data_IF_537929634230
#
_entry.id   IF_537929634230
#
_cell.length_a   1.000
_cell.length_b   1.000
_cell.length_c   1.000
_cell.angle_alpha   90.00
_cell.angle_beta   90.00
_cell.angle_gamma   90.00
#
_symmetry.space_group_name_H-M   'P 1'
#
loop_
_entity.id
_entity.type
_entity.pdbx_description
1 polymer ?
#
# COMPACT_ATOMS: atom_id res chain seq x y z
N UNK A 1 6.22 -5.30 13.01
CA UNK A 1 5.19 -4.00 14.01
C UNK A 1 3.62 -4.53 13.82
N UNK A 2 3.22 -5.15 14.57
CA UNK A 2 1.52 -5.97 14.42
C UNK A 2 0.71 -4.88 15.14
N UNK A 3 -0.48 -4.56 14.55
CA UNK A 3 -1.57 -3.51 15.02
C UNK A 3 -2.68 -4.03 14.31
N UNK A 4 -3.74 -4.25 15.16
CA UNK A 4 -5.26 -4.72 14.39
C UNK A 4 -5.19 -6.17 13.70
N UNK A 5 -4.59 -7.35 14.41
CA UNK A 5 -3.78 -8.32 13.49
C UNK A 5 -3.34 -8.39 12.36
N UNK A 6 -2.82 -6.96 11.71
CA UNK A 6 -1.67 -6.65 10.70
C UNK A 6 -0.62 -6.66 11.05
N UNK A 7 0.43 -7.70 10.68
CA UNK A 7 2.09 -7.70 10.76
C UNK A 7 2.59 -7.45 9.12
N UNK A 8 3.39 -6.46 9.33
CA UNK A 8 4.20 -5.93 8.09
C UNK A 8 5.62 -5.26 8.53
N UNK A 9 6.69 -5.67 7.58
CA UNK A 9 8.16 -5.36 7.92
C UNK A 9 8.50 -4.44 7.05
N UNK A 10 8.29 -3.22 7.75
CA UNK A 10 8.55 -1.94 6.79
C UNK A 10 9.42 -1.20 7.45
N UNK A 11 10.25 -0.13 6.96
CA UNK A 11 11.04 0.99 7.01
C UNK A 11 10.91 2.14 8.40
N UNK A 12 11.52 2.30 9.56
CA UNK A 12 11.45 3.42 10.01
C UNK A 12 12.47 4.47 10.20
N UNK A 13 11.87 5.28 9.54
CA UNK A 13 13.13 6.98 9.46
C UNK A 13 13.17 7.54 11.15
N UNK A 14 14.62 7.07 11.18
CA UNK A 14 15.30 7.33 12.49
C UNK A 14 15.04 8.81 12.79
N UNK A 15 15.02 9.72 11.93
CA UNK A 15 14.78 11.03 12.63
C UNK A 15 13.51 11.93 13.24
N UNK A 16 12.62 11.32 11.99
CA UNK A 16 11.09 11.52 12.25
C UNK A 16 10.38 10.75 12.84
N UNK A 17 11.02 8.97 13.10
CA UNK A 17 9.93 7.74 13.51
C UNK A 17 8.77 7.83 12.86
N UNK A 18 8.84 8.50 11.53
CA UNK A 18 7.17 7.83 10.73
C UNK A 18 8.04 6.50 9.91
N UNK A 19 7.01 5.89 9.48
CA UNK A 19 6.80 4.98 8.74
C UNK A 19 6.36 4.64 7.53
N UNK A 20 7.29 4.54 6.93
CA UNK A 20 7.38 3.93 5.22
C UNK A 20 6.38 3.19 4.71
N UNK A 21 5.33 3.25 3.87
CA UNK A 21 3.92 2.52 3.65
C UNK A 21 4.99 1.07 2.71
N UNK A 22 4.70 0.16 3.04
CA UNK A 22 5.59 -1.01 2.30
C UNK A 22 5.06 -1.43 1.05
N UNK A 23 3.38 -0.66 0.63
CA UNK A 23 2.63 -0.97 -0.63
C UNK A 23 3.27 0.13 -1.55
N UNK A 24 3.73 1.20 -1.16
CA UNK A 24 4.10 2.68 -2.20
C UNK A 24 5.57 2.97 -2.37
N UNK A 25 6.25 2.30 -1.80
CA UNK A 25 7.76 2.21 -1.94
C UNK A 25 8.41 0.93 -2.30
N UNK A 26 7.47 0.01 -2.27
CA UNK A 26 8.40 -1.56 -2.46
C UNK A 26 9.60 -1.51 -1.26
N UNK A 27 9.52 -1.72 0.05
CA UNK A 27 9.97 -1.38 1.41
C UNK A 27 11.16 -2.75 1.49
N UNK A 28 10.86 -3.89 0.73
CA UNK A 28 11.99 -4.86 0.81
C UNK A 28 12.72 -4.72 -0.27
N UNK A 29 12.98 -3.66 -1.23
CA UNK A 29 13.85 -3.08 -2.17
C UNK A 29 14.95 -2.04 -1.53
N UNK A 30 13.98 -1.13 -0.86
CA UNK A 30 14.44 0.32 -0.75
C UNK A 30 15.69 0.24 0.92
N UNK A 31 14.96 -0.38 1.10
CA UNK A 31 15.13 -0.94 3.30
C UNK A 31 15.24 -2.09 4.18
N UNK A 32 15.14 -2.98 3.41
CA UNK A 32 15.08 -4.11 3.89
C UNK A 32 16.32 -5.09 3.06
N UNK A 33 16.70 -4.54 2.73
CA UNK A 33 18.24 -5.24 1.43
C UNK A 33 17.63 -5.97 0.44
N UNK A 34 16.21 -6.44 0.34
CA UNK A 34 15.77 -7.42 -0.67
C UNK A 34 15.57 -7.06 -2.36
N UNK A 35 15.22 -7.68 -3.14
CA UNK A 35 15.48 -7.93 -4.47
C UNK A 35 14.66 -6.65 -4.91
N UNK A 36 15.19 -5.71 -5.80
CA UNK A 36 14.60 -4.89 -6.84
C UNK A 36 13.14 -5.19 -7.45
N UNK A 37 11.82 -4.38 -7.46
CA UNK A 37 10.32 -5.33 -8.03
C UNK A 37 10.92 -5.44 -9.18
N UNK A 38 9.95 -6.40 -9.42
CA UNK A 38 10.41 -6.75 -11.45
C UNK A 38 9.38 -5.91 -12.07
N UNK A 39 9.43 -5.61 -12.99
CA UNK A 39 9.06 -5.01 -14.32
C UNK A 39 8.46 -3.22 -13.62
N UNK A 40 7.36 -2.49 -14.17
CA UNK A 40 6.92 -1.19 -13.75
C UNK A 40 6.26 -1.18 -12.65
N UNK A 41 7.05 -1.20 -11.64
CA UNK A 41 6.33 -0.54 -10.03
C UNK A 41 6.30 0.30 -10.26
N UNK A 42 4.66 1.21 -10.31
CA UNK A 42 4.81 2.58 -9.64
C UNK A 42 4.83 2.93 -8.35
N UNK A 43 6.05 3.31 -8.17
CA UNK A 43 6.12 4.49 -6.69
C UNK A 43 5.47 5.25 -6.77
N UNK A 44 4.59 5.79 -5.44
CA UNK A 44 4.10 7.49 -5.28
C UNK A 44 5.30 8.00 -5.02
N UNK A 45 5.20 9.38 -4.49
CA UNK A 45 6.06 10.49 -4.52
C UNK A 45 5.96 10.57 -2.84
N UNK A 46 4.98 10.19 -1.88
CA UNK A 46 4.68 10.46 -0.67
C UNK A 46 4.76 8.87 0.12
N UNK A 47 6.15 8.85 1.54
CA UNK A 47 5.52 7.54 1.40
C UNK A 47 5.98 7.49 3.12
N UNK A 48 5.63 8.59 4.16
CA UNK A 48 6.05 8.38 5.06
C UNK A 48 4.87 8.59 5.99
N UNK A 49 4.90 8.18 6.97
CA UNK A 49 3.01 8.11 7.54
C UNK A 49 3.27 7.87 9.24
N UNK A 50 2.15 8.09 9.99
CA UNK A 50 2.14 8.10 11.42
C UNK A 50 1.89 6.58 11.25
N UNK A 51 1.70 5.76 12.35
CA UNK A 51 0.90 4.55 12.63
C UNK A 51 -0.44 4.49 12.27
N UNK A 52 -1.35 5.68 12.64
CA UNK A 52 -1.90 6.21 12.39
C UNK A 52 -2.76 6.20 11.11
N UNK A 53 -1.99 7.11 10.25
CA UNK A 53 -2.12 7.40 9.08
C UNK A 53 -1.91 6.22 8.32
N UNK A 54 -0.78 5.52 8.33
CA UNK A 54 -0.83 4.15 7.45
C UNK A 54 -1.50 3.24 7.61
N UNK A 55 -2.15 3.10 8.61
CA UNK A 55 -3.57 2.29 8.76
C UNK A 55 -4.66 2.96 8.42
N UNK A 56 -4.84 4.22 8.18
CA UNK A 56 -5.45 4.75 7.32
C UNK A 56 -5.61 4.54 5.84
N UNK A 57 -4.34 5.00 5.76
CA UNK A 57 -4.23 4.53 4.48
C UNK A 57 -4.04 3.47 3.69
N UNK A 58 -3.90 2.36 4.27
CA UNK A 58 -4.00 1.11 3.93
C UNK A 58 -5.12 0.44 3.56
N UNK A 59 -5.88 0.80 4.53
CA UNK A 59 -7.31 0.90 4.69
C UNK A 59 -8.13 1.04 3.27
N UNK A 60 -7.67 2.68 2.63
CA UNK A 60 -8.58 3.60 1.97
C UNK A 60 -7.82 2.85 0.26
N UNK A 61 -6.51 1.97 0.59
CA UNK A 61 -5.88 1.51 -0.77
C UNK A 61 -6.95 0.59 -1.19
N UNK A 62 -7.05 -0.08 -0.25
CA UNK A 62 -7.70 -1.63 0.06
C UNK A 62 -9.09 -1.41 -0.97
N UNK A 63 -10.01 -0.38 0.31
CA UNK A 63 -11.21 0.19 -0.49
C UNK A 63 -11.45 0.97 -2.23
N UNK A 64 -10.17 1.29 -2.73
CA UNK A 64 -10.28 1.92 -3.81
C UNK A 64 -9.57 0.44 -4.77
N UNK A 65 -9.24 -0.46 -4.13
CA UNK A 65 -9.25 -1.55 -5.42
C UNK A 65 -10.47 -2.55 -5.19
N UNK A 66 -11.12 -2.27 -3.84
CA UNK A 66 -12.41 -3.07 -4.20
C UNK A 66 -13.60 -1.91 -4.81
N UNK A 67 -13.72 -0.66 -4.79
CA UNK A 67 -14.59 0.07 -5.67
C UNK A 67 -14.19 -0.35 -7.36
N UNK A 68 -13.13 -0.15 -7.73
CA UNK A 68 -12.51 -0.70 -8.99
C UNK A 68 -13.12 -2.05 -8.94
N UNK A 69 -12.71 -2.98 -8.07
CA UNK A 69 -13.37 -4.13 -8.55
C UNK A 69 -15.34 -4.57 -9.14
N UNK A 70 -15.78 -3.58 -7.94
CA UNK A 70 -16.92 -3.37 -8.39
C UNK A 70 -17.71 -2.52 -9.33
N UNK A 71 -16.92 -1.78 -9.64
CA UNK A 71 -17.28 -1.24 -11.00
C UNK A 71 -17.12 -1.99 -12.18
N UNK A 72 -15.92 -2.61 -11.82
CA UNK A 72 -15.92 -3.33 -13.01
C UNK A 72 -16.80 -4.57 -13.54
N UNK A 73 -17.41 -5.12 -12.20
CA UNK A 73 -18.12 -6.51 -11.98
C UNK A 73 -19.85 -5.50 -12.33
N UNK A 74 -20.27 -4.36 -12.07
CA UNK A 74 -21.27 -2.95 -12.32
C UNK A 74 -21.39 -3.25 -14.05
N UNK A 75 -20.06 -2.79 -14.18
CA UNK A 75 -19.68 -2.54 -15.75
C UNK A 75 -20.00 -3.64 -16.60
N UNK A 76 -19.86 -4.47 -16.37
CA UNK A 76 -19.71 -6.14 -17.35
C UNK A 76 -21.35 -6.28 -17.13
N UNK A 77 -22.10 -6.52 -16.26
CA UNK A 77 -23.65 -6.46 -15.85
C UNK A 77 -24.60 -5.48 -17.49
N UNK A 78 -23.95 -4.62 -17.48
CA UNK A 78 -24.90 -3.82 -18.37
C UNK A 78 -24.31 -4.13 -19.67
N UNK A 79 -23.52 -4.88 -20.17
CA UNK A 79 -23.71 -5.50 -21.65
C UNK A 79 -23.78 -6.49 -21.76
N UNK A 80 -24.61 -7.52 -20.87
CA UNK A 80 -25.36 -9.12 -21.54
C UNK A 80 -26.96 -8.49 -21.32
N UNK A 81 -27.53 -7.19 -22.01
CA UNK A 81 -28.50 -7.01 -22.21
C UNK A 81 -28.86 -6.27 -23.91
#
# INVERSE_FOLDING_TARGET
>A
MEAHGISFTTCRDRVTGLIACPICIHASSKCLGGKPPAGDYRFENSFFYTLDDLIQHLKAYHLRGWHKRIEKIASMDSMEE
#
